data_IF_190863830531
#
_entry.id   IF_190863830531
#
_cell.length_a   1.000
_cell.length_b   1.000
_cell.length_c   1.000
_cell.angle_alpha   90.00
_cell.angle_beta   90.00
_cell.angle_gamma   90.00
#
_symmetry.space_group_name_H-M   'P 1'
#
loop_
_entity.id
_entity.type
_entity.pdbx_description
1 polymer ?
#
# COMPACT_ATOMS: atom_id res chain seq x y z
N UNK A 1 -10.49 -3.62 -19.56
CA UNK A 1 -10.40 -3.19 -18.80
C UNK A 1 -10.94 -2.06 -18.36
N UNK A 2 -10.21 -0.70 -18.66
CA UNK A 2 -10.11 0.56 -18.43
C UNK A 2 -11.69 1.17 -18.64
N UNK A 3 -12.39 1.05 -19.94
CA UNK A 3 -13.09 1.61 -20.56
C UNK A 3 -14.48 1.22 -19.05
N UNK A 4 -14.25 0.02 -18.84
CA UNK A 4 -15.77 -0.85 -17.47
C UNK A 4 -15.69 0.17 -16.45
N UNK A 5 -13.96 0.19 -16.04
CA UNK A 5 -13.99 0.96 -14.83
C UNK A 5 -13.93 2.55 -14.66
N UNK A 6 -13.73 3.15 -16.02
CA UNK A 6 -14.55 4.44 -16.19
C UNK A 6 -16.15 4.64 -15.58
N UNK A 7 -16.82 3.36 -16.18
CA UNK A 7 -17.94 3.92 -16.22
C UNK A 7 -18.70 3.34 -14.71
N UNK A 8 -17.86 2.37 -14.22
CA UNK A 8 -18.16 2.62 -12.68
C UNK A 8 -17.57 3.79 -11.57
N UNK A 9 -16.45 4.37 -11.61
CA UNK A 9 -16.04 5.43 -10.96
C UNK A 9 -16.69 6.79 -11.61
N UNK A 10 -16.86 6.81 -12.45
CA UNK A 10 -17.53 7.92 -13.08
C UNK A 10 -18.55 8.81 -12.60
N UNK A 11 -20.24 7.78 -11.80
CA UNK A 11 -21.04 8.73 -11.33
C UNK A 11 -20.19 8.88 -9.68
N UNK A 12 -19.40 8.24 -9.06
CA UNK A 12 -18.55 8.51 -7.84
C UNK A 12 -17.70 9.67 -7.98
N UNK A 13 -16.95 10.06 -8.91
CA UNK A 13 -15.82 11.01 -8.72
C UNK A 13 -16.97 12.30 -9.28
N UNK A 14 -18.33 12.30 -10.16
CA UNK A 14 -19.07 13.41 -9.82
C UNK A 14 -19.57 13.56 -8.91
N UNK A 15 -19.45 12.97 -7.67
CA UNK A 15 -20.49 13.07 -6.50
C UNK A 15 -19.74 13.09 -5.48
N UNK A 16 -19.46 15.10 -4.86
CA UNK A 16 -18.50 15.74 -3.96
C UNK A 16 -19.01 15.20 -2.14
N UNK A 17 -20.53 15.14 -2.56
CA UNK A 17 -20.77 14.54 -0.86
C UNK A 17 -20.48 12.99 -0.86
N UNK A 18 -20.11 12.06 -1.76
CA UNK A 18 -19.54 11.02 -1.22
C UNK A 18 -17.75 11.31 -0.92
N UNK A 19 -17.61 11.89 -1.73
CA UNK A 19 -15.86 12.41 -1.09
C UNK A 19 -15.66 13.08 0.01
N UNK A 20 -16.51 14.13 -0.01
CA UNK A 20 -16.81 14.50 1.66
C UNK A 20 -17.33 13.72 2.41
N UNK A 21 -18.27 12.61 2.60
CA UNK A 21 -18.41 11.90 3.53
C UNK A 21 -17.09 10.65 3.63
N UNK A 22 -16.46 10.26 2.77
CA UNK A 22 -15.38 9.43 2.90
C UNK A 22 -13.98 10.27 3.31
N UNK A 23 -14.19 11.80 3.11
CA UNK A 23 -13.04 12.18 3.97
C UNK A 23 -13.43 12.25 5.60
N UNK A 24 -14.45 12.11 5.76
CA UNK A 24 -14.88 12.30 7.20
C UNK A 24 -14.79 11.07 7.90
N UNK A 25 -14.76 9.70 7.06
CA UNK A 25 -14.98 8.55 7.16
C UNK A 25 -13.23 8.03 7.61
N UNK A 26 -12.36 8.66 6.59
CA UNK A 26 -11.16 8.11 7.27
C UNK A 26 -10.27 9.26 7.68
N UNK A 27 -11.01 11.05 7.97
CA UNK A 27 -10.93 11.35 9.22
C UNK A 27 -10.76 10.57 11.06
N UNK A 28 -11.90 9.68 11.05
CA UNK A 28 -12.25 9.60 12.18
C UNK A 28 -11.44 7.90 12.13
N UNK A 29 -11.51 7.30 11.01
CA UNK A 29 -10.55 5.82 11.38
C UNK A 29 -9.02 6.14 11.23
N UNK A 30 -8.61 7.18 10.94
CA UNK A 30 -6.99 7.07 11.29
C UNK A 30 -6.79 8.38 11.99
N UNK A 31 -7.71 8.78 13.15
CA UNK A 31 -7.43 9.77 14.13
C UNK A 31 -6.20 9.30 14.98
N UNK A 32 -6.30 8.12 15.34
CA UNK A 32 -4.54 7.66 16.14
C UNK A 32 -3.96 7.88 15.36
N UNK A 33 -3.67 8.13 14.09
CA UNK A 33 -2.57 8.42 13.28
C UNK A 33 -1.98 9.97 13.52
N UNK A 34 -1.34 10.33 14.36
CA UNK A 34 -0.97 12.17 14.48
C UNK A 34 -0.10 12.62 13.25
N UNK A 35 0.55 11.52 12.54
CA UNK A 35 1.28 12.32 11.57
C UNK A 35 0.52 12.03 9.95
N UNK A 36 -1.02 11.65 10.20
CA UNK A 36 -1.92 12.15 9.22
C UNK A 36 -2.89 13.29 9.20
N UNK A 37 -3.45 13.96 8.45
CA UNK A 37 -4.06 14.78 8.63
C UNK A 37 -4.98 14.80 7.44
N UNK A 38 -6.56 15.45 7.33
CA UNK A 38 -7.62 14.92 6.69
C UNK A 38 -7.90 16.21 6.73
N UNK A 39 -8.54 17.14 5.78
CA UNK A 39 -8.83 18.27 5.38
C UNK A 39 -10.47 18.28 6.18
N UNK A 40 -10.54 18.88 6.94
CA UNK A 40 -12.06 19.05 7.56
C UNK A 40 -13.19 19.31 6.21
N UNK A 41 -14.19 19.08 5.85
CA UNK A 41 -15.40 19.33 4.94
C UNK A 41 -16.20 20.10 5.86
N UNK A 42 -16.19 21.34 4.84
CA UNK A 42 -16.98 22.28 4.84
C UNK A 42 -18.38 22.63 4.09
N UNK A 43 -19.22 21.58 5.04
CA UNK A 43 -20.59 20.91 4.67
C UNK A 43 -21.46 22.19 3.70
N UNK A 44 -21.32 23.24 4.52
CA UNK A 44 -22.48 24.47 4.09
C UNK A 44 -21.72 25.13 2.72
N UNK A 45 -20.42 24.70 2.29
CA UNK A 45 -20.15 25.44 1.02
C UNK A 45 -19.72 24.13 -0.18
N UNK A 46 -20.33 22.62 0.22
CA UNK A 46 -20.19 22.02 -0.65
C UNK A 46 -21.87 21.16 -0.99
N UNK A 47 -21.65 20.85 -1.96
CA UNK A 47 -22.70 19.76 -3.08
C UNK A 47 -21.95 19.36 -3.72
N UNK A 48 -22.88 18.34 -4.27
CA UNK A 48 -22.87 17.26 -5.12
C UNK A 48 -21.56 17.64 -6.47
N UNK A 49 -21.77 18.88 -7.07
CA UNK A 49 -20.83 19.51 -7.98
C UNK A 49 -19.47 20.64 -7.30
N UNK A 50 -19.51 20.77 -6.22
CA UNK A 50 -18.44 21.52 -5.65
C UNK A 50 -18.17 21.00 -3.86
N UNK A 51 -16.79 20.99 -3.89
CA UNK A 51 -16.86 20.49 -2.64
C UNK A 51 -15.70 21.32 -1.82
N UNK A 52 -15.59 21.76 -0.60
CA UNK A 52 -15.00 22.80 -0.07
C UNK A 52 -14.37 21.82 0.97
N UNK A 53 -13.35 22.41 0.98
CA UNK A 53 -12.61 21.85 2.39
C UNK A 53 -11.54 22.69 2.94
N UNK A 54 -10.85 22.28 4.51
CA UNK A 54 -10.20 23.04 4.92
C UNK A 54 -8.76 23.44 4.23
N UNK A 55 -8.43 24.69 4.14
CA UNK A 55 -7.11 24.80 3.40
C UNK A 55 -5.85 24.29 4.23
N UNK A 56 -4.73 23.35 4.13
CA UNK A 56 -3.49 22.64 3.83
C UNK A 56 -2.69 23.22 3.60
N UNK A 57 -2.01 24.22 3.89
CA UNK A 57 0.06 24.40 3.56
C UNK A 57 0.38 23.51 3.45
N UNK A 58 1.30 22.87 2.84
CA UNK A 58 2.25 22.01 2.66
C UNK A 58 2.75 22.05 1.29
N UNK A 59 3.64 21.28 0.93
CA UNK A 59 4.51 21.31 -0.41
C UNK A 59 4.41 19.80 -0.93
N UNK A 60 4.52 19.66 -2.06
CA UNK A 60 3.82 18.22 -2.52
C UNK A 60 4.68 17.29 -2.36
N UNK A 61 4.33 15.95 -1.91
CA UNK A 61 5.43 14.95 -1.63
C UNK A 61 6.59 14.85 -2.44
N UNK A 62 6.31 14.84 -3.13
CA UNK A 62 7.15 14.59 -4.66
C UNK A 62 8.23 15.72 -4.93
N UNK A 63 8.24 17.40 -4.06
CA UNK A 63 9.08 18.13 -4.42
C UNK A 63 9.69 18.28 -3.67
N UNK A 64 11.29 17.90 -4.17
CA UNK A 64 12.52 17.98 -3.33
C UNK A 64 12.79 18.94 -2.81
N UNK A 65 13.13 20.41 -3.29
CA UNK A 65 13.20 21.48 -2.85
C UNK A 65 12.62 22.16 -1.64
N UNK A 66 10.90 21.30 -1.16
CA UNK A 66 10.24 22.16 -0.33
C UNK A 66 11.12 21.14 1.10
N UNK A 67 11.26 20.14 0.62
CA UNK A 67 11.78 18.97 1.89
C UNK A 67 13.09 19.55 1.84
N UNK A 68 14.34 20.07 1.32
CA UNK A 68 15.64 21.24 1.69
C UNK A 68 14.79 22.18 2.68
N UNK A 69 14.14 23.32 1.83
CA UNK A 69 13.81 24.26 2.59
C UNK A 69 13.26 23.71 4.17
N UNK A 70 12.32 23.23 4.30
CA UNK A 70 11.46 22.76 5.33
C UNK A 70 12.23 21.73 6.29
N UNK A 71 13.44 21.17 6.10
CA UNK A 71 14.19 20.81 6.72
C UNK A 71 13.32 18.97 7.22
N UNK A 72 12.55 18.93 6.20
CA UNK A 72 11.72 17.76 6.30
C UNK A 72 13.19 16.00 5.99
N UNK A 73 12.22 14.91 6.92
CA UNK A 73 13.46 13.79 6.73
C UNK A 73 12.41 12.99 5.85
N UNK A 74 12.84 12.79 4.65
CA UNK A 74 12.64 12.28 3.77
C UNK A 74 12.43 10.88 3.84
N UNK A 75 13.10 10.04 4.36
CA UNK A 75 13.01 8.96 4.77
C UNK A 75 12.15 8.50 5.98
N UNK A 76 11.91 9.59 6.97
CA UNK A 76 10.99 9.47 7.97
C UNK A 76 9.43 9.61 7.38
N UNK A 77 9.15 10.59 5.95
CA UNK A 77 8.17 10.66 5.67
C UNK A 77 7.66 9.04 4.53
N UNK A 78 8.79 8.47 4.10
CA UNK A 78 8.33 7.28 3.64
C UNK A 78 7.69 6.58 4.71
N UNK A 79 8.32 5.84 5.31
CA UNK A 79 7.97 5.36 6.46
C UNK A 79 6.47 5.53 7.18
N UNK A 80 5.95 6.59 6.95
CA UNK A 80 5.25 6.93 7.53
C UNK A 80 4.08 6.59 6.24
N UNK A 81 4.34 7.31 4.83
CA UNK A 81 3.62 6.53 4.04
C UNK A 81 3.56 5.19 4.20
N UNK A 82 4.61 4.58 4.36
CA UNK A 82 4.20 3.20 4.28
C UNK A 82 3.29 2.33 5.50
N UNK A 83 3.82 3.25 6.67
CA UNK A 83 2.66 3.08 7.56
C UNK A 83 1.24 3.26 7.27
N UNK A 84 0.96 4.19 6.75
CA UNK A 84 -0.36 4.86 6.38
C UNK A 84 -1.10 4.00 5.54
N UNK A 85 -0.42 3.62 4.21
CA UNK A 85 -0.92 2.71 3.64
C UNK A 85 -0.50 0.71 4.09
N UNK A 86 -0.13 0.55 4.48
CA UNK A 86 -0.08 -0.55 5.60
C UNK A 86 -1.27 -0.89 6.41
N UNK A 87 -1.57 0.22 7.14
CA UNK A 87 -2.68 0.41 7.84
C UNK A 87 -4.02 0.42 6.94
N UNK A 88 -4.46 1.45 6.16
CA UNK A 88 -5.42 0.68 5.16
C UNK A 88 -5.64 -0.10 4.90
N UNK A 89 -3.90 -0.91 3.95
CA UNK A 89 -4.61 -2.36 3.30
C UNK A 89 -4.74 -3.63 4.71
N UNK A 90 -3.71 -3.39 5.51
CA UNK A 90 -3.93 -4.76 6.41
C UNK A 90 -4.82 -4.98 7.50
N UNK A 91 -4.62 -3.33 8.54
CA UNK A 91 -5.63 -3.42 9.77
C UNK A 91 -7.38 -2.65 8.89
N UNK A 92 -7.32 -1.97 8.06
CA UNK A 92 -8.55 -1.05 8.18
C UNK A 92 -9.62 -2.11 7.02
N UNK A 93 -8.49 -2.54 5.77
CA UNK A 93 -9.05 -2.85 4.65
C UNK A 93 -10.00 -1.88 3.57
N UNK A 94 -9.77 -0.70 3.98
CA UNK A 94 -10.12 0.13 3.13
C UNK A 94 -9.24 1.22 2.84
N UNK A 95 -9.14 0.98 1.41
CA UNK A 95 -7.98 1.70 0.53
C UNK A 95 -8.37 2.20 -0.51
N UNK A 96 -7.67 3.39 -1.09
CA UNK A 96 -8.02 4.49 -1.75
C UNK A 96 -7.46 3.79 -2.77
N UNK A 97 -8.46 3.93 -3.64
CA UNK A 97 -8.60 3.47 -5.17
C UNK A 97 -7.78 4.03 -6.36
N UNK A 98 -7.35 5.24 -6.42
CA UNK A 98 -6.62 6.07 -6.89
C UNK A 98 -5.84 7.07 -6.55
N UNK A 99 -4.88 6.47 -5.64
CA UNK A 99 -3.87 7.71 -4.94
C UNK A 99 -2.74 7.98 -6.01
N UNK A 100 -2.86 9.60 -6.01
CA UNK A 100 -2.03 10.39 -6.57
C UNK A 100 -1.02 11.04 -6.02
N UNK A 101 0.60 11.26 -6.34
CA UNK A 101 1.17 12.34 -5.36
C UNK A 101 1.12 13.45 -5.18
N UNK A 102 0.21 14.15 -6.49
CA UNK A 102 -0.80 15.16 -6.30
C UNK A 102 -1.35 15.87 -5.08
N UNK A 103 -2.23 15.00 -4.84
CA UNK A 103 -3.05 14.76 -3.78
C UNK A 103 -2.58 14.57 -2.53
N UNK A 104 -1.24 14.50 -2.50
CA UNK A 104 -0.66 14.03 -0.90
C UNK A 104 0.39 15.39 -0.61
N UNK A 105 0.05 15.81 0.00
CA UNK A 105 0.87 17.03 0.91
C UNK A 105 1.63 16.73 2.33
N UNK A 106 2.76 16.89 2.42
CA UNK A 106 3.82 17.42 3.23
C UNK A 106 4.40 18.77 3.80
N UNK A 107 4.06 18.58 5.56
CA UNK A 107 4.70 19.74 6.28
C UNK A 107 5.62 19.77 7.72
N UNK A 108 5.73 20.33 7.74
CA UNK A 108 5.83 20.40 9.57
C UNK A 108 4.77 20.41 10.30
N UNK A 109 3.96 19.71 10.89
CA UNK A 109 2.58 20.34 12.03
C UNK A 109 3.27 21.73 11.98
N UNK A 110 1.99 22.38 12.62
CA UNK A 110 2.31 23.68 13.68
C UNK A 110 2.19 23.25 14.84
N UNK A 111 1.42 21.88 15.31
CA UNK A 111 1.22 21.52 16.59
C UNK A 111 2.09 20.30 17.42
N UNK A 112 2.98 20.32 16.44
CA UNK A 112 3.59 18.59 17.35
C UNK A 112 4.93 18.95 17.09
N UNK A 113 5.30 20.17 15.87
CA UNK A 113 6.41 20.12 15.13
C UNK A 113 7.51 18.74 14.57
N UNK A 114 6.30 18.00 14.21
CA UNK A 114 6.72 16.73 13.49
C UNK A 114 6.03 16.95 12.11
N UNK A 115 6.82 15.81 11.31
CA UNK A 115 6.39 15.68 10.18
C UNK A 115 5.16 14.92 9.40
N UNK A 116 4.41 15.59 9.35
CA UNK A 116 2.99 15.19 8.72
C UNK A 116 2.64 14.83 7.30
N UNK A 117 1.74 14.62 6.86
CA UNK A 117 1.40 13.91 5.55
C UNK A 117 -0.34 14.50 5.52
N UNK A 118 -0.46 14.95 4.44
CA UNK A 118 -1.87 15.38 4.49
C UNK A 118 -2.57 15.06 3.10
N UNK A 119 -3.78 14.44 3.34
CA UNK A 119 -4.14 13.68 2.29
C UNK A 119 -5.38 14.51 1.77
N UNK A 120 -5.88 14.79 0.12
CA UNK A 120 -6.79 15.94 -0.30
C UNK A 120 -7.74 15.51 -0.95
N UNK A 121 -7.50 13.77 -1.58
CA UNK A 121 -8.58 13.36 -2.38
C UNK A 121 -9.11 12.26 -1.71
N UNK A 122 -10.13 12.10 -1.85
CA UNK A 122 -11.00 10.89 -0.72
C UNK A 122 -11.98 10.18 -2.07
N UNK A 123 -12.23 10.81 -3.30
CA UNK A 123 -13.54 10.40 -4.35
C UNK A 123 -13.40 8.57 -4.02
N UNK A 124 -12.27 7.79 -4.37
CA UNK A 124 -12.12 6.83 -4.52
C UNK A 124 -11.80 5.90 -3.45
N UNK A 125 -12.69 4.84 -2.95
CA UNK A 125 -12.02 4.15 -2.03
C UNK A 125 -12.73 2.76 -2.49
N UNK A 126 -12.10 1.32 -1.63
CA UNK A 126 -12.86 0.26 -1.86
C UNK A 126 -12.41 -0.47 -0.75
N UNK A 127 -13.82 -1.74 -0.33
CA UNK A 127 -13.12 -2.26 0.79
C UNK A 127 -12.50 -3.59 0.14
N UNK A 128 -11.44 -4.45 1.36
CA UNK A 128 -10.86 -4.93 0.82
C UNK A 128 -11.35 -6.41 2.26
N UNK A 129 -11.98 -7.84 1.06
CA UNK A 129 -12.56 -8.22 2.27
C UNK A 129 -11.15 -9.03 3.14
N UNK A 130 -11.44 -9.45 4.24
CA UNK A 130 -10.34 -9.86 5.38
C UNK A 130 -9.60 -11.33 4.85
N UNK A 131 -10.11 -11.89 4.24
CA UNK A 131 -9.55 -13.25 3.80
C UNK A 131 -8.28 -13.04 2.41
N UNK A 132 -8.64 -12.02 1.68
CA UNK A 132 -8.02 -11.53 0.86
C UNK A 132 -6.61 -10.57 1.36
N UNK A 133 -6.91 -9.64 2.97
CA UNK A 133 -5.83 -8.85 3.31
C UNK A 133 -5.21 -9.72 4.14
N UNK A 134 -5.49 -11.14 4.39
CA UNK A 134 -4.67 -12.00 4.83
C UNK A 134 -4.04 -13.03 4.19
N UNK A 135 -4.47 -13.68 3.42
CA UNK A 135 -3.77 -14.63 1.70
C UNK A 135 -2.52 -13.15 1.34
N UNK A 136 -2.76 -11.70 1.17
CA UNK A 136 -1.48 -10.79 0.97
C UNK A 136 -0.96 -10.61 2.26
N UNK A 137 -1.15 -10.28 3.45
CA UNK A 137 0.26 -10.90 4.37
C UNK A 137 0.44 -11.96 4.28
N UNK A 138 0.07 -12.88 4.39
CA UNK A 138 0.76 -14.03 4.05
C UNK A 138 1.84 -14.45 3.28
N UNK A 139 1.26 -13.68 1.89
CA UNK A 139 2.28 -13.71 0.96
C UNK A 139 3.01 -13.07 1.20
N UNK A 140 3.16 -11.77 1.59
CA UNK A 140 4.70 -10.91 2.12
C UNK A 140 5.44 -11.85 3.07
N UNK A 141 5.01 -12.28 3.84
CA UNK A 141 6.01 -13.30 4.79
C UNK A 141 6.42 -14.34 3.93
N UNK A 142 5.83 -15.13 3.33
CA UNK A 142 6.29 -15.89 2.21
C UNK A 142 7.01 -15.40 1.14
N UNK A 143 7.55 -14.12 0.98
CA UNK A 143 8.22 -13.05 -0.11
C UNK A 143 9.42 -13.08 0.98
N UNK A 144 9.28 -12.48 2.22
CA UNK A 144 10.76 -12.42 3.24
C UNK A 144 11.54 -13.41 3.43
N UNK A 145 10.43 -14.78 4.33
CA UNK A 145 11.20 -15.66 4.30
C UNK A 145 10.54 -16.74 3.24
N UNK A 146 11.90 -16.72 2.22
CA UNK A 146 11.51 -17.45 0.96
C UNK A 146 10.09 -19.40 0.83
N UNK A 147 9.22 -18.54 0.76
CA UNK A 147 8.44 -19.96 0.93
C UNK A 147 7.58 -20.61 -0.59
N UNK A 148 7.86 -21.32 -1.56
CA UNK A 148 7.54 -20.89 -2.59
C UNK A 148 6.02 -21.94 -2.80
N UNK A 149 5.68 -22.56 -1.96
CA UNK A 149 4.63 -23.35 -1.88
C UNK A 149 3.92 -22.62 -1.08
N UNK A 150 3.79 -21.78 0.08
CA UNK A 150 2.73 -20.76 0.22
C UNK A 150 2.84 -19.95 -0.60
N UNK A 151 3.52 -19.48 -1.10
CA UNK A 151 3.36 -18.55 -2.59
C UNK A 151 2.30 -18.89 -3.36
N UNK A 152 2.50 -20.05 -3.52
CA UNK A 152 1.39 -20.49 -4.66
C UNK A 152 0.05 -20.67 -4.34
N UNK A 153 -0.27 -20.94 -3.21
CA UNK A 153 -1.09 -21.73 -2.23
C UNK A 153 -1.69 -20.54 -2.09
N UNK A 154 -1.38 -19.05 -1.57
CA UNK A 154 -2.10 -17.73 -1.48
C UNK A 154 -2.30 -16.85 -2.98
N UNK A 155 -1.36 -17.36 -3.87
CA UNK A 155 -1.98 -17.09 -4.92
C UNK A 155 -3.35 -17.45 -5.64
N UNK A 156 -3.22 -18.86 -5.04
CA UNK A 156 -4.12 -19.56 -5.73
C UNK A 156 -5.43 -19.12 -5.10
N UNK A 157 -5.52 -18.85 -3.95
CA UNK A 157 -6.64 -18.84 -2.72
C UNK A 157 -6.80 -17.32 -3.15
N UNK A 158 -5.92 -16.07 -3.82
CA UNK A 158 -6.42 -14.91 -4.05
C UNK A 158 -6.53 -14.83 -5.80
N UNK A 159 -7.06 -15.86 -6.40
CA UNK A 159 -7.63 -15.89 -7.72
C UNK A 159 -6.52 -15.39 -9.06
N UNK A 160 -4.93 -15.71 -8.17
CA UNK A 160 -4.52 -15.29 -9.36
C UNK A 160 -3.43 -16.61 -9.90
N UNK A 161 -3.58 -17.93 -9.30
CA UNK A 161 -3.29 -18.77 -9.68
C UNK A 161 -1.99 -18.93 -10.45
N UNK A 162 -1.59 -19.66 -11.75
CA UNK A 162 -0.30 -20.28 -12.62
C UNK A 162 0.31 -18.83 -12.84
N UNK A 163 -0.08 -17.80 -12.46
CA UNK A 163 0.52 -16.31 -12.64
C UNK A 163 1.20 -15.93 -11.09
N UNK A 164 1.20 -16.69 -10.09
CA UNK A 164 2.04 -16.70 -9.25
C UNK A 164 3.21 -16.11 -9.52
N UNK A 165 4.19 -16.44 -9.98
CA UNK A 165 5.56 -16.02 -10.21
C UNK A 165 5.82 -14.83 -10.93
N UNK A 166 4.45 -14.43 -12.33
CA UNK A 166 4.96 -13.30 -12.23
C UNK A 166 4.01 -11.73 -11.33
N UNK A 167 3.05 -12.59 -10.95
CA UNK A 167 2.64 -11.59 -9.44
C UNK A 167 3.79 -11.15 -8.61
N UNK A 168 4.41 -12.46 -7.91
CA UNK A 168 5.61 -12.23 -7.00
C UNK A 168 6.31 -11.62 -7.70
N UNK A 169 7.16 -11.47 -8.69
CA UNK A 169 7.85 -10.32 -9.19
C UNK A 169 7.21 -8.92 -9.39
N UNK A 170 5.88 -8.85 -9.82
CA UNK A 170 5.22 -7.15 -9.84
C UNK A 170 5.30 -6.81 -8.54
N UNK A 171 4.86 -7.56 -7.56
CA UNK A 171 4.49 -7.14 -5.76
C UNK A 171 5.54 -6.97 -5.47
N UNK A 172 6.80 -7.51 -5.58
CA UNK A 172 8.77 -7.22 -4.96
C UNK A 172 9.18 -6.34 -6.10
N UNK A 173 8.95 -5.95 -7.57
CA UNK A 173 10.05 -5.58 -8.55
C UNK A 173 11.37 -6.23 -8.34
N UNK A 174 11.38 -7.36 -8.32
CA UNK A 174 12.35 -8.35 -7.92
C UNK A 174 12.46 -9.39 -8.95
N UNK A 175 13.72 -9.91 -9.62
CA UNK A 175 13.35 -11.15 -10.31
C UNK A 175 12.88 -12.35 -9.86
N UNK A 176 12.16 -13.81 -10.50
CA UNK A 176 11.77 -14.78 -9.46
C UNK A 176 13.18 -15.18 -9.01
N UNK A 177 14.17 -15.09 -9.23
CA UNK A 177 15.18 -15.36 -8.89
C UNK A 177 15.65 -14.68 -7.46
N UNK A 178 15.41 -13.63 -7.31
CA UNK A 178 15.17 -13.00 -5.87
C UNK A 178 14.65 -13.26 -5.26
N UNK A 179 13.09 -13.12 -6.10
CA UNK A 179 12.14 -13.80 -4.68
C UNK A 179 12.45 -15.07 -4.57
N UNK A 180 12.92 -15.88 -5.11
CA UNK A 180 13.17 -17.41 -4.24
C UNK A 180 14.55 -17.79 -3.71
N UNK A 181 15.58 -16.71 -3.73
CA UNK A 181 16.70 -16.70 -2.86
C UNK A 181 15.93 -16.20 -1.81
N UNK A 182 15.10 -15.12 -1.76
CA UNK A 182 14.52 -14.36 -0.30
C UNK A 182 14.84 -12.99 -0.53
N UNK A 183 14.25 -11.51 -1.05
CA UNK A 183 14.05 -10.48 -1.24
C UNK A 183 14.42 -9.96 0.02
N UNK A 184 14.81 -10.22 1.57
CA UNK A 184 15.20 -9.47 2.55
C UNK A 184 17.31 -9.96 2.16
N UNK A 185 17.35 -10.67 1.59
CA UNK A 185 19.08 -11.16 1.65
C UNK A 185 19.34 -10.79 0.56
N UNK A 186 18.81 -10.53 -0.63
CA UNK A 186 19.24 -10.19 -1.98
C UNK A 186 19.34 -8.46 -2.10
N UNK A 187 20.49 -8.23 -2.78
CA UNK A 187 20.60 -6.56 -2.87
C UNK A 187 20.13 -6.43 -4.08
N UNK A 188 19.53 -5.28 -4.35
CA UNK A 188 18.53 -4.69 -5.28
C UNK A 188 19.79 -4.52 -6.41
N UNK A 189 19.86 -5.28 -7.58
CA UNK A 189 20.82 -5.14 -8.75
C UNK A 189 20.35 -4.04 -9.54
N UNK A 190 20.98 -2.95 -10.36
CA UNK A 190 20.52 -1.96 -10.94
C UNK A 190 19.54 -2.61 -11.94
N UNK A 191 20.55 -3.92 -12.77
CA UNK A 191 19.52 -4.62 -13.85
C UNK A 191 17.87 -5.05 -12.96
N UNK A 192 17.47 -5.44 -12.31
CA UNK A 192 16.01 -5.84 -11.63
C UNK A 192 15.17 -4.95 -11.37
N UNK A 193 15.73 -3.16 -11.13
CA UNK A 193 15.11 -2.01 -11.55
C UNK A 193 14.31 -1.91 -13.07
N UNK A 194 15.42 -2.95 -14.29
CA UNK A 194 14.94 -3.04 -15.87
C UNK A 194 14.31 -4.10 -15.94
N UNK A 195 13.54 -4.67 -15.05
CA UNK A 195 12.85 -5.81 -15.83
C UNK A 195 11.77 -4.86 -16.72
N UNK A 196 12.11 -4.65 -17.96
CA UNK A 196 11.24 -3.83 -18.82
C UNK A 196 11.05 -4.73 -19.80
N UNK A 197 12.26 -5.29 -20.04
CA UNK A 197 12.23 -6.49 -21.37
C UNK A 197 12.50 -8.20 -21.86
N UNK A 198 13.29 -8.56 -20.83
CA UNK A 198 13.36 -9.99 -21.05
C UNK A 198 13.13 -10.98 -20.21
N UNK A 199 12.07 -11.62 -20.34
CA UNK A 199 11.56 -12.51 -20.41
C UNK A 199 12.59 -13.64 -20.87
N UNK A 200 13.52 -14.16 -19.97
CA UNK A 200 14.95 -14.99 -20.82
C UNK A 200 14.75 -16.20 -19.99
N UNK A 201 14.01 -16.07 -18.99
CA UNK A 201 14.32 -17.91 -18.10
C UNK A 201 12.93 -18.49 -17.24
N UNK A 202 12.17 -18.50 -18.36
CA UNK A 202 11.01 -19.70 -18.29
C UNK A 202 10.53 -19.99 -19.78
N UNK A 203 10.91 -21.38 -19.86
CA UNK A 203 10.74 -21.67 -21.17
C UNK A 203 9.58 -21.38 -22.10
N UNK A 204 9.62 -21.12 -23.14
CA UNK A 204 8.16 -20.09 -24.23
C UNK A 204 8.61 -18.83 -24.35
N UNK A 205 9.13 -18.31 -25.17
CA UNK A 205 9.02 -17.41 -25.97
C UNK A 205 7.58 -16.90 -26.09
N UNK A 206 6.99 -15.51 -24.94
CA UNK A 206 6.01 -15.09 -25.81
C UNK A 206 6.32 -13.85 -25.09
N UNK A 207 6.48 -12.47 -25.79
CA UNK A 207 6.61 -10.91 -25.25
C UNK A 207 5.27 -10.65 -24.02
N UNK A 208 5.74 -10.78 -23.17
CA UNK A 208 4.67 -10.31 -21.98
C UNK A 208 3.64 -9.80 -22.56
N UNK A 209 2.81 -10.91 -22.62
CA UNK A 209 1.78 -11.68 -22.83
C UNK A 209 0.74 -10.92 -21.63
N UNK A 210 0.44 -9.17 -21.66
CA UNK A 210 -0.57 -8.85 -20.65
C UNK A 210 -1.81 -9.29 -20.46
N UNK A 211 -1.90 -10.63 -20.80
CA UNK A 211 -3.27 -11.41 -20.98
C UNK A 211 -3.40 -12.17 -19.58
N UNK A 212 -2.34 -12.14 -18.64
CA UNK A 212 -2.66 -13.10 -17.65
C UNK A 212 -2.90 -11.41 -16.64
N UNK A 213 -2.62 -10.59 -17.26
CA UNK A 213 -3.23 -9.71 -15.92
C UNK A 213 -4.87 -9.51 -15.50
N UNK A 214 -5.50 -9.83 -16.95
CA UNK A 214 -6.92 -9.88 -17.11
C UNK A 214 -7.93 -10.50 -16.24
N UNK A 215 -6.97 -11.39 -15.81
CA UNK A 215 -7.31 -12.43 -14.50
C UNK A 215 -7.19 -12.06 -13.07
N UNK A 216 -6.52 -11.11 -12.68
CA UNK A 216 -6.47 -10.75 -11.62
C UNK A 216 -7.03 -9.72 -11.07
N UNK A 217 -7.91 -10.17 -9.73
CA UNK A 217 -8.95 -9.30 -9.04
C UNK A 217 -8.58 -7.67 -9.16
N UNK A 218 -9.46 -6.99 -9.36
CA UNK A 218 -9.53 -5.77 -8.99
C UNK A 218 -9.19 -4.97 -8.07
N UNK A 219 -9.32 -5.75 -6.60
CA UNK A 219 -8.75 -5.60 -5.60
C UNK A 219 -7.44 -5.56 -5.38
N UNK A 220 -6.85 -6.45 -6.51
CA UNK A 220 -5.20 -6.64 -6.03
C UNK A 220 -4.69 -5.75 -7.54
N UNK A 221 -5.03 -4.99 -7.95
CA UNK A 221 -4.60 -4.08 -8.73
C UNK A 221 -4.56 -2.79 -8.15
N UNK A 222 -5.60 -2.33 -7.46
CA UNK A 222 -5.75 -1.38 -6.53
C UNK A 222 -4.52 -1.39 -5.26
N UNK A 223 -3.91 -2.16 -4.44
CA UNK A 223 -3.07 -3.01 -4.21
C UNK A 223 -1.64 -2.19 -4.75
N UNK A 224 -1.87 -3.46 -6.35
CA UNK A 224 -0.55 -2.85 -7.05
C UNK A 224 -0.22 -1.25 -7.28
N UNK A 225 -1.31 -0.65 -7.53
CA UNK A 225 -1.35 1.13 -8.01
C UNK A 225 -0.41 1.74 -6.88
N UNK A 226 -1.40 0.93 -5.55
CA UNK A 226 -0.47 1.75 -4.38
C UNK A 226 0.66 1.41 -3.98
N UNK A 227 1.23 0.04 -4.57
CA UNK A 227 2.74 0.04 -4.06
C UNK A 227 3.66 0.89 -5.17
N UNK A 228 2.95 0.82 -6.42
CA UNK A 228 3.89 1.68 -7.42
C UNK A 228 3.84 3.28 -7.01
N UNK A 229 3.12 3.87 -6.69
CA UNK A 229 3.11 5.08 -6.10
C UNK A 229 3.96 5.15 -4.95
N UNK A 230 4.12 4.20 -3.84
CA UNK A 230 4.79 4.28 -3.17
C UNK A 230 6.30 4.22 -2.98
N UNK A 231 6.89 3.60 -4.46
CA UNK A 231 7.71 3.35 -4.95
C UNK A 231 8.07 4.69 -5.70
N UNK A 232 7.51 5.19 -6.38
CA UNK A 232 7.56 6.40 -6.92
C UNK A 232 7.85 7.63 -6.06
N UNK A 233 6.86 7.76 -5.45
CA UNK A 233 7.18 8.64 -4.16
C UNK A 233 9.02 8.41 -3.34
N UNK A 234 9.22 7.48 -3.15
CA UNK A 234 10.57 6.96 -2.64
C UNK A 234 11.97 7.03 -3.80
N UNK A 235 11.46 6.99 -4.88
CA UNK A 235 12.49 7.16 -6.06
C UNK A 235 12.67 8.42 -6.43
N UNK A 236 11.15 9.34 -6.37
CA UNK A 236 11.42 10.64 -6.47
C UNK A 236 11.91 11.31 -5.26
N UNK A 237 12.19 10.88 -3.85
CA UNK A 237 12.64 11.23 -2.65
C UNK A 237 14.36 10.81 -2.40
N UNK A 238 15.02 9.86 -3.45
CA UNK A 238 16.36 9.33 -3.53
C UNK A 238 16.13 8.70 -2.42
N UNK A 239 15.11 7.59 -1.94
CA UNK A 239 15.54 6.79 -0.59
C UNK A 239 14.81 5.18 -0.78
N UNK A 240 15.21 5.01 -1.89
CA UNK A 240 15.07 3.42 -2.74
C UNK A 240 16.13 2.59 -2.35
N UNK A 241 17.07 2.83 -1.87
CA UNK A 241 18.25 1.80 -1.31
C UNK A 241 17.77 1.84 -0.18
N UNK A 242 16.83 2.37 1.04
CA UNK A 242 16.95 2.12 2.16
C UNK A 242 15.21 1.27 1.63
N UNK A 243 15.04 -0.20 2.63
CA UNK A 243 13.99 -0.81 2.89
C UNK A 243 13.12 -0.03 3.53
N UNK A 244 12.82 1.67 3.41
CA UNK A 244 11.82 1.89 4.64
C UNK A 244 10.41 1.73 4.66
N UNK A 245 10.06 1.95 3.85
CA UNK A 245 8.79 1.73 3.27
C UNK A 245 8.20 0.09 3.67
N UNK A 246 8.92 -0.98 3.03
CA UNK A 246 8.80 -2.07 3.44
C UNK A 246 8.93 -2.61 5.18
N UNK A 247 10.11 -2.18 5.60
CA UNK A 247 10.11 -2.25 6.58
C UNK A 247 9.16 -2.15 7.77
N UNK A 248 8.37 -1.04 7.20
CA UNK A 248 7.61 -0.72 8.40
C UNK A 248 5.74 -1.52 8.17
N UNK A 249 5.61 -2.23 6.38
CA UNK A 249 4.72 -3.28 6.11
C UNK A 249 5.14 -3.84 6.74
N UNK A 250 6.33 -4.76 7.40
CA UNK A 250 6.96 -5.55 7.47
C UNK A 250 5.81 -5.59 8.65
N UNK A 251 6.38 -4.65 9.28
CA UNK A 251 5.22 -5.00 11.10
C UNK A 251 4.00 -5.07 10.66
N UNK A 252 3.48 -4.38 9.93
CA UNK A 252 1.69 -4.65 9.05
C UNK A 252 0.91 -5.69 9.11
N UNK A 253 2.02 -6.33 7.92
CA UNK A 253 1.46 -7.57 7.74
C UNK A 253 1.45 -8.87 9.07
N UNK A 254 2.48 -8.83 9.56
CA UNK A 254 2.77 -9.59 10.28
C UNK A 254 1.79 -9.69 11.38
N UNK A 255 1.65 -8.42 11.97
CA UNK A 255 0.54 -8.21 12.99
C UNK A 255 -0.69 -8.87 12.32
N UNK A 256 -0.81 -8.60 11.46
CA UNK A 256 -2.31 -8.96 10.71
C UNK A 256 -2.33 -10.62 10.62
N UNK A 257 -1.36 -11.08 9.67
CA UNK A 257 -1.56 -12.23 10.20
C UNK A 257 -1.47 -12.75 11.64
N UNK A 258 -0.78 -12.22 12.85
CA UNK A 258 -0.76 -12.80 14.37
C UNK A 258 -2.27 -12.84 14.63
N UNK A 259 -2.86 -11.71 14.70
CA UNK A 259 -3.84 -11.03 15.19
C UNK A 259 -5.15 -11.85 14.33
N UNK A 260 -4.95 -12.41 12.60
CA UNK A 260 -6.07 -13.45 12.37
C UNK A 260 -6.01 -14.62 13.05
N UNK A 261 -4.53 -15.17 12.97
CA UNK A 261 -4.49 -16.41 13.98
C UNK A 261 -5.37 -16.75 15.30
N UNK A 262 -4.71 -15.72 16.23
CA UNK A 262 -5.58 -15.54 17.12
C UNK A 262 -6.65 -15.41 17.80
N UNK A 263 -7.26 -14.45 16.44
CA UNK A 263 -8.91 -14.67 17.15
C UNK A 263 -9.24 -15.79 16.99
N UNK A 264 -8.96 -16.56 15.42
CA UNK A 264 -9.33 -18.15 14.85
C UNK A 264 -8.78 -18.94 15.74
N UNK A 265 -8.23 -18.69 16.92
CA UNK A 265 -7.96 -19.65 17.76
C UNK A 265 -8.79 -19.68 18.99
N UNK A 266 -9.15 -20.99 19.42
CA UNK A 266 -10.30 -20.80 21.08
C UNK A 266 -9.33 -21.12 21.95
N UNK A 267 -8.70 -21.80 21.72
CA UNK A 267 -7.32 -22.33 23.25
C UNK A 267 -6.78 -20.84 23.72
N UNK A 268 -6.97 -20.85 24.58
CA UNK A 268 -5.97 -19.58 26.17
C UNK A 268 -5.15 -19.57 25.64
N UNK A 269 -4.55 -20.71 25.75
CA UNK A 269 -3.02 -21.43 26.17
C UNK A 269 -2.45 -20.96 24.19
N UNK A 270 -2.83 -21.52 23.39
CA UNK A 270 -2.71 -21.38 22.01
C UNK A 270 -2.59 -19.66 21.93
N UNK A 271 -3.24 -19.08 21.90
CA UNK A 271 -3.57 -17.24 22.37
C UNK A 271 -2.00 -16.71 22.59
N UNK A 272 -2.14 -17.12 24.17
CA UNK A 272 -0.97 -16.67 25.06
C UNK A 272 -0.07 -16.60 24.28
N UNK A 273 0.85 -18.01 23.60
CA UNK A 273 2.00 -18.41 22.89
C UNK A 273 1.76 -17.91 21.51
N UNK A 274 0.64 -17.04 20.82
CA UNK A 274 0.45 -16.31 19.72
C UNK A 274 0.81 -14.95 20.21
N UNK A 275 0.48 -14.54 21.02
CA UNK A 275 1.21 -13.21 21.86
C UNK A 275 2.41 -12.85 22.07
N UNK A 276 2.61 -14.08 22.59
CA UNK A 276 4.23 -14.05 23.54
C UNK A 276 5.02 -13.77 21.68
N UNK A 277 5.12 -15.22 20.85
CA UNK A 277 5.76 -14.99 19.45
C UNK A 277 5.49 -13.58 18.86
N UNK A 278 4.37 -13.16 18.69
CA UNK A 278 3.77 -11.65 18.10
C UNK A 278 5.00 -11.02 18.77
N UNK A 279 4.87 -11.21 19.86
CA UNK A 279 6.04 -9.86 20.35
C UNK A 279 7.25 -9.71 20.31
N UNK A 280 8.20 -11.00 20.91
CA UNK A 280 9.71 -11.57 20.41
C UNK A 280 9.84 -10.87 19.13
N UNK A 281 8.78 -10.99 18.10
CA UNK A 281 9.28 -10.57 16.57
C UNK A 281 9.19 -9.08 16.21
N UNK A 282 8.80 -8.10 17.51
CA UNK A 282 8.65 -6.48 17.59
C UNK A 282 9.52 -6.27 18.73
N UNK A 283 9.96 -7.05 19.50
CA UNK A 283 11.06 -6.09 20.63
C UNK A 283 12.27 -7.17 20.65
#
# INVERSE_FOLDING_TARGET
>A
MVGRETKLNLPQELDFLREAANADKVRRMFSHMRFVKIPKIHYNYSSDTILTMEFCEGGQINDLDYFQVHQLDRHKICRLLGALYSEMIFRRGYVHSDPHSGNILVRRSANTGQEEIVLLDHGLYCTLPDELRIDYAKLWLALMKPDQDEIRRVCERMNIGQNYGLFACIVTMRSWKSVTAGIARTEIDDREYFLDRTSKSTHRSDPLNFRGLDSIPRQMLLILKTNDLLRSIAFKLKTEHRLDSFSEMTKHYTRAVYHHSIAATQSLLSKIRLYLAMYVLFF
#
